data_IF_867140892687
#
_entry.id   IF_867140892687
#
_cell.length_a   1.000
_cell.length_b   1.000
_cell.length_c   1.000
_cell.angle_alpha   90.00
_cell.angle_beta   90.00
_cell.angle_gamma   90.00
#
_symmetry.space_group_name_H-M   'P 1'
#
loop_
_entity.id
_entity.type
_entity.pdbx_description
1 polymer ?
#
# COMPACT_ATOMS: atom_id res chain seq x y z
N UNK A 1 9.74 -25.15 44.64
CA UNK A 1 10.34 -25.64 42.90
C UNK A 1 9.45 -27.02 42.86
N UNK A 2 8.66 -27.47 44.03
CA UNK A 2 8.15 -28.84 44.27
C UNK A 2 7.31 -28.34 43.52
N UNK A 3 5.92 -27.34 43.99
CA UNK A 3 4.36 -27.53 43.43
C UNK A 3 4.66 -27.19 41.65
N UNK A 4 5.80 -27.21 41.08
CA UNK A 4 6.05 -27.20 39.50
C UNK A 4 6.57 -28.67 39.12
N UNK A 5 6.66 -29.59 40.16
CA UNK A 5 7.15 -30.99 39.96
C UNK A 5 6.27 -31.65 40.13
N UNK A 6 5.22 -31.52 39.60
CA UNK A 6 3.50 -31.99 39.43
C UNK A 6 2.99 -32.80 38.15
N UNK A 7 2.45 -33.84 38.00
CA UNK A 7 2.22 -34.84 36.87
C UNK A 7 0.71 -33.64 36.24
N UNK A 8 0.03 -33.27 37.49
CA UNK A 8 -0.69 -32.37 37.37
C UNK A 8 -0.64 -30.79 36.59
N UNK A 9 0.66 -31.10 36.93
CA UNK A 9 0.78 -29.44 36.44
C UNK A 9 1.40 -29.84 34.84
N UNK A 10 2.43 -30.49 34.56
CA UNK A 10 2.70 -30.89 33.06
C UNK A 10 1.19 -31.21 32.53
N UNK A 11 0.56 -32.24 32.99
CA UNK A 11 -0.81 -32.22 31.78
C UNK A 11 -1.30 -30.72 31.83
N UNK A 12 -1.64 -30.22 32.55
CA UNK A 12 -2.14 -28.98 32.32
C UNK A 12 -1.51 -27.96 31.01
N UNK A 13 -0.20 -27.82 31.45
CA UNK A 13 0.67 -27.21 30.22
C UNK A 13 0.46 -27.86 29.31
N UNK A 14 0.64 -29.58 29.05
CA UNK A 14 0.74 -30.04 27.52
C UNK A 14 -0.39 -30.19 26.88
N UNK A 15 -1.78 -29.71 27.38
CA UNK A 15 -2.88 -29.82 26.91
C UNK A 15 -2.97 -28.33 26.31
N UNK A 16 -2.49 -27.80 26.84
CA UNK A 16 -3.00 -25.76 26.76
C UNK A 16 -2.69 -25.89 25.39
N UNK A 17 -3.97 -25.12 24.60
CA UNK A 17 -4.14 -24.53 23.13
C UNK A 17 -3.08 -23.30 23.17
N UNK A 18 -2.83 -22.36 24.59
CA UNK A 18 -1.95 -21.47 24.12
C UNK A 18 -0.30 -21.82 24.99
N UNK A 19 0.44 -21.14 23.61
CA UNK A 19 2.22 -21.45 23.99
C UNK A 19 2.33 -21.24 25.29
N UNK A 20 3.05 -22.03 26.05
CA UNK A 20 3.78 -21.45 27.49
C UNK A 20 5.11 -21.68 27.52
N UNK A 21 5.57 -20.66 28.09
CA UNK A 21 7.03 -20.14 28.43
C UNK A 21 6.93 -20.63 29.91
N UNK A 22 7.65 -21.27 30.73
CA UNK A 22 7.92 -21.38 31.98
C UNK A 22 9.69 -20.58 32.03
N UNK A 23 9.34 -20.07 33.57
CA UNK A 23 10.51 -19.02 33.59
C UNK A 23 10.86 -19.36 35.35
N UNK A 24 10.60 -20.68 35.71
CA UNK A 24 11.30 -21.19 36.96
C UNK A 24 12.56 -20.90 37.46
N UNK A 25 13.29 -21.20 37.08
CA UNK A 25 14.86 -21.06 37.21
C UNK A 25 15.11 -22.17 37.81
N UNK A 26 16.85 -22.26 38.29
CA UNK A 26 17.60 -23.12 39.19
C UNK A 26 18.54 -23.81 37.74
N UNK A 27 19.68 -23.76 37.66
CA UNK A 27 20.77 -24.30 36.76
C UNK A 27 20.66 -25.90 36.85
N UNK A 28 20.68 -26.17 38.23
CA UNK A 28 20.45 -27.71 38.33
C UNK A 28 19.04 -28.48 38.71
N UNK A 29 17.88 -27.54 38.72
CA UNK A 29 16.59 -27.90 38.82
C UNK A 29 16.24 -29.04 37.63
N UNK A 30 15.70 -30.02 37.17
CA UNK A 30 14.82 -30.33 36.04
C UNK A 30 13.78 -30.55 36.73
N UNK A 31 13.19 -29.72 36.32
CA UNK A 31 11.15 -29.76 36.43
C UNK A 31 10.87 -30.46 35.62
N UNK A 32 9.35 -30.89 35.63
CA UNK A 32 8.56 -31.73 34.42
C UNK A 32 7.95 -30.59 34.07
N UNK A 33 7.76 -29.46 34.39
CA UNK A 33 6.68 -28.13 33.75
C UNK A 33 7.81 -27.84 32.72
N UNK A 34 8.79 -27.95 32.89
CA UNK A 34 10.26 -27.09 31.94
C UNK A 34 10.55 -27.84 30.41
N UNK A 35 9.95 -29.45 31.12
CA UNK A 35 10.25 -30.33 29.91
C UNK A 35 8.78 -30.50 29.37
N UNK A 36 8.13 -30.07 29.38
CA UNK A 36 6.96 -29.99 28.46
C UNK A 36 6.46 -29.24 28.06
N UNK A 37 6.60 -27.48 28.84
CA UNK A 37 6.56 -26.42 27.97
C UNK A 37 7.05 -26.30 26.82
N UNK A 38 6.71 -25.44 26.35
CA UNK A 38 7.37 -25.26 24.91
C UNK A 38 8.53 -24.02 24.70
N UNK A 39 8.95 -23.70 25.94
CA UNK A 39 10.11 -23.51 25.44
C UNK A 39 10.28 -22.83 27.32
N UNK A 40 11.66 -23.25 27.63
CA UNK A 40 12.29 -23.16 29.25
C UNK A 40 13.14 -21.90 29.29
N UNK A 41 12.86 -20.65 29.89
CA UNK A 41 14.05 -20.03 30.47
C UNK A 41 14.58 -20.06 32.01
N UNK A 42 15.71 -19.63 31.98
CA UNK A 42 16.37 -19.64 33.59
C UNK A 42 15.82 -18.36 34.27
N UNK A 43 15.09 -17.53 34.20
CA UNK A 43 14.92 -16.38 34.43
C UNK A 43 13.43 -16.02 33.85
N UNK A 44 12.81 -14.90 34.37
CA UNK A 44 11.78 -14.29 33.98
C UNK A 44 12.18 -13.38 33.00
N UNK A 45 13.29 -12.73 33.26
CA UNK A 45 13.88 -11.80 32.07
C UNK A 45 13.87 -12.13 30.77
N UNK A 46 14.56 -13.54 31.09
CA UNK A 46 15.02 -14.12 29.64
C UNK A 46 14.18 -14.62 29.41
N UNK A 47 12.98 -14.97 29.91
CA UNK A 47 11.37 -15.47 28.80
C UNK A 47 11.11 -13.97 27.99
N UNK A 48 10.86 -12.99 29.00
CA UNK A 48 10.30 -11.88 28.79
C UNK A 48 11.09 -11.51 26.80
N UNK A 49 12.60 -11.40 27.29
CA UNK A 49 13.55 -10.78 26.09
C UNK A 49 13.43 -11.78 24.75
N UNK A 50 12.78 -13.05 25.15
CA UNK A 50 13.05 -14.56 24.49
C UNK A 50 11.70 -13.90 23.84
N UNK A 51 10.42 -13.85 23.92
CA UNK A 51 9.02 -13.14 23.74
C UNK A 51 9.02 -12.05 22.72
N UNK A 52 9.68 -10.97 23.42
CA UNK A 52 9.95 -10.13 22.83
C UNK A 52 10.72 -9.31 21.49
N UNK A 53 12.16 -10.72 21.14
CA UNK A 53 12.32 -10.59 20.19
C UNK A 53 11.43 -11.54 18.75
N UNK A 54 10.68 -12.72 19.70
CA UNK A 54 10.10 -13.71 18.84
C UNK A 54 9.46 -12.61 17.81
N UNK A 55 8.22 -11.94 19.03
CA UNK A 55 6.92 -10.73 17.87
C UNK A 55 8.03 -9.81 17.45
N UNK A 56 8.79 -9.40 17.52
CA UNK A 56 9.81 -8.41 16.68
C UNK A 56 10.04 -9.13 15.21
N UNK A 57 10.54 -10.41 15.27
CA UNK A 57 11.23 -11.73 14.17
C UNK A 57 9.55 -12.11 13.65
N UNK A 58 9.06 -12.04 14.00
CA UNK A 58 6.93 -12.45 13.24
C UNK A 58 6.60 -10.74 12.50
N UNK A 59 6.41 -9.94 13.26
CA UNK A 59 6.78 -8.61 12.55
C UNK A 59 7.00 -8.76 11.33
N UNK A 60 8.33 -8.74 11.43
CA UNK A 60 9.37 -8.65 10.45
C UNK A 60 9.61 -9.34 9.32
N UNK A 61 9.26 -10.56 9.63
CA UNK A 61 8.74 -11.99 9.03
C UNK A 61 7.60 -11.86 7.91
N UNK A 62 6.40 -11.41 8.42
CA UNK A 62 5.50 -11.95 7.74
C UNK A 62 4.58 -10.99 8.02
N UNK A 63 4.81 -9.95 8.89
CA UNK A 63 3.37 -8.70 8.28
C UNK A 63 4.49 -7.41 7.28
N UNK A 64 5.54 -7.05 7.80
CA UNK A 64 6.45 -6.28 6.62
C UNK A 64 6.37 -6.45 5.54
N UNK A 65 6.35 -7.89 4.80
CA UNK A 65 6.48 -8.05 3.78
C UNK A 65 4.91 -8.32 2.87
N UNK A 66 4.33 -8.37 3.47
CA UNK A 66 2.53 -7.96 3.09
C UNK A 66 2.05 -6.74 3.04
N UNK A 67 2.77 -5.54 3.99
CA UNK A 67 2.80 -4.63 4.05
C UNK A 67 2.82 -3.85 2.63
N UNK A 68 4.20 -4.21 2.05
CA UNK A 68 5.03 -3.91 1.40
C UNK A 68 4.37 -4.33 0.18
N UNK A 69 4.07 -5.24 -0.41
CA UNK A 69 3.30 -6.20 -1.30
C UNK A 69 1.72 -5.36 -1.33
N UNK A 70 0.88 -4.72 -0.52
CA UNK A 70 -0.23 -4.15 -0.50
C UNK A 70 0.27 -3.04 -1.21
N UNK A 71 1.19 -2.57 -0.90
CA UNK A 71 1.78 -1.03 -1.46
C UNK A 71 1.70 -0.81 -2.70
N UNK A 72 2.92 -2.02 -3.26
CA UNK A 72 3.25 -2.13 -4.21
C UNK A 72 1.96 -2.35 -5.23
N UNK A 73 1.15 -3.18 -5.11
CA UNK A 73 0.07 -4.08 -5.77
C UNK A 73 -0.97 -2.43 -5.79
N UNK A 74 -0.90 -1.58 -4.66
CA UNK A 74 -1.58 -0.16 -4.73
C UNK A 74 -1.00 1.00 -5.61
N UNK A 75 0.16 1.38 -5.64
CA UNK A 75 1.12 2.39 -6.52
C UNK A 75 0.68 1.52 -8.06
N UNK A 76 0.78 0.36 -8.43
CA UNK A 76 0.58 -0.56 -9.43
C UNK A 76 -0.31 -0.11 -10.06
N UNK A 77 -1.61 -0.69 -9.47
CA UNK A 77 -3.03 0.11 -9.57
C UNK A 77 -3.25 1.37 -9.97
N UNK A 78 -2.66 2.37 -9.22
CA UNK A 78 -2.64 3.84 -9.45
C UNK A 78 -2.27 4.40 -10.85
N UNK A 79 -1.27 3.59 -11.09
CA UNK A 79 -0.28 3.82 -12.49
C UNK A 79 -1.42 3.54 -14.08
N UNK A 80 -1.70 2.09 -13.62
CA UNK A 80 -2.54 2.43 -14.78
C UNK A 80 -3.96 2.95 -14.97
N UNK A 81 -4.30 3.27 -13.64
CA UNK A 81 -5.44 4.12 -13.81
C UNK A 81 -5.21 5.53 -14.30
N UNK A 82 -4.07 6.21 -13.60
CA UNK A 82 -3.27 7.70 -14.04
C UNK A 82 -3.81 7.32 -15.68
N UNK A 83 -2.68 6.35 -16.66
CA UNK A 83 -2.27 5.73 -17.71
C UNK A 83 -3.91 5.65 -18.90
N UNK A 84 -4.94 4.98 -18.04
CA UNK A 84 -5.86 4.84 -18.66
C UNK A 84 -6.80 6.37 -18.93
N UNK A 85 -6.68 7.66 -17.89
CA UNK A 85 -7.67 8.77 -17.97
C UNK A 85 -6.63 9.19 -18.87
N UNK A 86 -5.39 9.37 -19.04
CA UNK A 86 -4.50 10.40 -19.82
C UNK A 86 -4.86 9.95 -21.49
N UNK A 87 -4.90 8.41 -21.68
CA UNK A 87 -5.25 7.52 -23.08
C UNK A 87 -6.53 7.91 -23.03
N UNK A 88 -7.65 8.48 -22.37
CA UNK A 88 -8.88 8.77 -22.28
C UNK A 88 -9.84 10.03 -22.79
N UNK A 89 -8.15 10.80 -22.10
CA UNK A 89 -8.08 12.21 -22.37
C UNK A 89 -7.33 13.13 -23.99
N UNK A 90 -6.81 11.49 -24.45
CA UNK A 90 -5.97 12.11 -25.67
C UNK A 90 -6.99 11.48 -27.04
N UNK A 91 -7.56 10.92 -26.36
CA UNK A 91 -8.96 10.02 -27.41
C UNK A 91 -10.08 11.02 -27.61
N UNK A 92 -10.42 12.10 -26.32
CA UNK A 92 -11.07 13.01 -26.29
C UNK A 92 -10.69 14.09 -27.01
N UNK A 93 -9.73 14.51 -26.87
CA UNK A 93 -9.17 15.41 -27.27
C UNK A 93 -9.10 15.37 -29.56
N UNK A 94 -8.49 13.98 -29.68
CA UNK A 94 -8.32 13.78 -30.98
C UNK A 94 -9.81 13.06 -31.48
N UNK A 95 -10.47 12.77 -30.90
CA UNK A 95 -12.53 13.19 -31.55
C UNK A 95 -12.75 14.23 -30.62
N UNK A 96 -12.71 15.43 -30.25
CA UNK A 96 -13.07 16.72 -30.67
C UNK A 96 -13.40 17.28 -31.69
N UNK A 97 -13.75 17.74 -32.59
CA UNK A 97 -14.34 18.20 -34.05
C UNK A 97 -12.62 19.56 -34.05
N UNK A 98 -11.76 18.61 -34.48
CA UNK A 98 -10.51 19.60 -35.25
C UNK A 98 -11.50 20.08 -36.39
N UNK A 99 -12.44 20.90 -36.43
CA UNK A 99 -13.04 21.65 -37.58
C UNK A 99 -13.30 22.32 -36.97
N UNK A 100 -12.51 23.67 -36.86
CA UNK A 100 -12.90 25.27 -36.89
C UNK A 100 -14.95 25.45 -37.21
N UNK A 101 -15.33 25.88 -36.36
CA UNK A 101 -17.07 25.18 -36.66
C UNK A 101 -17.08 26.24 -38.50
N UNK A 102 -17.98 25.71 -38.94
CA UNK A 102 -18.41 26.18 -40.04
C UNK A 102 -18.76 28.00 -40.19
N UNK A 103 -18.93 28.38 -39.28
CA UNK A 103 -19.42 29.27 -38.72
C UNK A 103 -18.06 30.41 -38.67
N UNK A 104 -16.96 29.85 -38.25
CA UNK A 104 -15.78 30.59 -38.09
C UNK A 104 -15.49 31.25 -39.32
N UNK A 105 -14.79 30.41 -40.45
CA UNK A 105 -14.34 30.17 -41.64
C UNK A 105 -14.85 31.28 -42.02
N UNK A 106 -16.75 31.42 -42.32
CA UNK A 106 -17.72 32.35 -42.95
C UNK A 106 -17.44 33.49 -42.62
N UNK A 107 -17.25 33.62 -41.02
CA UNK A 107 -17.12 34.86 -40.39
C UNK A 107 -16.02 35.36 -40.75
N UNK A 108 -14.60 34.80 -40.89
CA UNK A 108 -13.33 35.31 -41.58
C UNK A 108 -13.29 35.81 -42.93
N UNK A 109 -14.09 34.94 -43.58
CA UNK A 109 -14.22 35.16 -45.18
C UNK A 109 -14.88 36.49 -45.41
N UNK A 110 -16.01 36.89 -44.56
CA UNK A 110 -16.71 38.16 -44.33
C UNK A 110 -15.67 39.41 -44.05
N UNK A 111 -15.26 39.12 -43.19
CA UNK A 111 -14.00 40.02 -42.46
C UNK A 111 -13.20 40.03 -43.85
N UNK A 112 -12.48 39.34 -44.24
CA UNK A 112 -11.45 39.96 -45.00
C UNK A 112 -12.22 39.63 -46.46
N UNK A 113 -13.04 39.92 -47.11
CA UNK A 113 -14.01 40.53 -48.21
C UNK A 113 -14.43 42.01 -47.75
N UNK A 114 -14.74 42.31 -46.47
CA UNK A 114 -14.79 43.58 -45.94
C UNK A 114 -13.41 44.59 -46.09
N UNK A 115 -12.69 43.74 -45.56
CA UNK A 115 -11.17 44.74 -45.63
C UNK A 115 -10.51 44.85 -47.10
N UNK A 116 -11.13 43.67 -47.65
CA UNK A 116 -10.54 44.10 -49.14
C UNK A 116 -11.00 45.15 -49.71
N UNK A 117 -12.54 44.95 -49.59
CA UNK A 117 -13.83 46.22 -49.95
C UNK A 117 -13.23 47.81 -49.60
N UNK A 118 -12.87 48.08 -48.15
CA UNK A 118 -12.45 48.78 -47.40
C UNK A 118 -10.89 49.93 -48.11
N UNK A 119 -10.11 48.78 -48.43
CA UNK A 119 -8.19 49.04 -49.30
C UNK A 119 -9.21 49.46 -50.62
N UNK A 120 -9.82 48.55 -51.42
CA UNK A 120 -10.39 49.25 -52.52
C UNK A 120 -10.77 50.66 -52.62
N UNK A 121 -12.05 50.58 -52.10
CA UNK A 121 -12.84 51.79 -51.89
C UNK A 121 -11.65 53.25 -51.48
N UNK A 122 -10.81 53.18 -50.26
CA UNK A 122 -9.48 54.19 -49.95
C UNK A 122 -8.67 53.96 -51.05
N UNK A 123 -8.73 52.82 -52.12
CA UNK A 123 -7.11 53.30 -53.68
C UNK A 123 -8.04 53.65 -54.51
N UNK A 124 -9.84 53.92 -54.79
CA UNK A 124 -10.66 54.64 -55.34
C UNK A 124 -11.01 55.98 -55.21
N UNK A 125 -10.40 56.48 -53.93
CA UNK A 125 -10.59 57.55 -53.47
C UNK A 125 -12.10 58.19 -53.65
N UNK A 126 -12.88 57.20 -52.91
CA UNK A 126 -13.87 57.16 -52.62
C UNK A 126 -14.80 57.54 -50.92
N UNK A 127 -13.81 57.36 -50.09
CA UNK A 127 -13.67 57.75 -48.84
C UNK A 127 -12.54 59.53 -48.46
#
# INVERSE_FOLDING_TARGET
>A
LQAFNTERVAEAIFTANTPIVTAIGHTDDRLIADRVADMAAITPTAAGEYIAKSRNDFLASDIDPLEQQIEAAYETFEQEHEHEQELAEAVEEATAPEGLSPVYYKVAIVVLLVLLLLITALWLGVI
#
